data_IF_949541352798
#
_entry.id   IF_949541352798
#
_cell.length_a   1.000
_cell.length_b   1.000
_cell.length_c   1.000
_cell.angle_alpha   90.00
_cell.angle_beta   90.00
_cell.angle_gamma   90.00
#
_symmetry.space_group_name_H-M   'P 1'
#
loop_
_entity.id
_entity.type
_entity.pdbx_description
1 polymer ?
#
# COMPACT_ATOMS: atom_id res chain seq x y z
N UNK A 1 10.95 3.62 -11.19
CA UNK A 1 9.71 3.56 -10.43
C UNK A 1 10.50 2.45 -9.30
N UNK A 2 10.60 2.40 -8.34
CA UNK A 2 11.30 1.64 -7.11
C UNK A 2 10.01 1.27 -6.00
N UNK A 3 10.01 -0.07 -5.43
CA UNK A 3 8.93 -0.29 -4.75
C UNK A 3 9.39 -1.11 -3.50
N UNK A 4 8.96 -0.84 -2.64
CA UNK A 4 9.77 -1.03 -1.29
C UNK A 4 8.12 -1.87 -0.29
N UNK A 5 8.40 -2.74 0.40
CA UNK A 5 7.51 -3.49 1.18
C UNK A 5 7.62 -2.59 2.58
N UNK A 6 5.98 -2.42 2.70
CA UNK A 6 5.97 -1.78 4.48
C UNK A 6 5.31 -2.33 5.10
N UNK A 7 4.77 -3.68 4.31
CA UNK A 7 3.65 -4.27 5.86
C UNK A 7 2.79 -4.94 5.04
N UNK A 8 1.97 -5.76 5.92
CA UNK A 8 0.54 -6.23 5.83
C UNK A 8 -0.47 -6.19 7.29
N UNK A 9 -1.37 -5.69 7.29
CA UNK A 9 -2.22 -5.76 8.12
C UNK A 9 -3.58 -7.10 7.61
N UNK A 10 -3.98 -7.34 8.57
CA UNK A 10 -5.34 -8.46 8.27
C UNK A 10 -6.44 -7.47 8.07
N UNK A 11 -7.06 -7.75 6.69
CA UNK A 11 -7.96 -6.86 6.52
C UNK A 11 -9.18 -6.75 6.59
N UNK A 12 -9.55 -7.33 7.92
CA UNK A 12 -10.83 -6.88 8.80
C UNK A 12 -10.61 -5.89 9.68
N UNK A 13 -9.36 -5.73 10.18
CA UNK A 13 -8.69 -4.74 11.01
C UNK A 13 -8.93 -3.40 10.14
N UNK A 14 -8.54 -2.62 9.01
CA UNK A 14 -8.57 -1.75 8.39
C UNK A 14 -7.21 -0.42 8.94
N UNK A 15 -6.39 -1.40 9.51
CA UNK A 15 -5.47 -0.13 10.36
C UNK A 15 -4.17 -0.54 10.05
N UNK A 16 -3.46 0.34 9.45
CA UNK A 16 -2.35 0.36 8.72
C UNK A 16 -0.87 1.29 8.56
N UNK A 17 -0.45 1.70 9.77
CA UNK A 17 0.68 2.92 10.17
C UNK A 17 1.64 2.93 9.21
N UNK A 18 1.79 4.42 8.70
CA UNK A 18 3.28 4.83 8.00
C UNK A 18 3.55 5.67 8.55
N UNK A 19 4.89 6.21 8.90
CA UNK A 19 5.58 7.06 9.69
C UNK A 19 4.89 7.48 10.61
N UNK A 20 3.79 6.25 11.58
CA UNK A 20 3.15 7.00 12.60
C UNK A 20 1.77 7.67 12.30
N UNK A 21 1.33 7.80 11.31
CA UNK A 21 0.05 7.72 10.78
C UNK A 21 -0.40 6.73 10.12
N UNK A 22 -1.95 6.41 10.77
CA UNK A 22 -2.73 5.63 9.99
C UNK A 22 -3.42 5.78 8.62
N UNK A 23 -2.95 5.03 7.82
CA UNK A 23 -3.52 5.17 6.52
C UNK A 23 -4.88 5.68 6.10
N UNK A 24 -5.78 4.24 6.93
CA UNK A 24 -7.19 3.76 6.96
C UNK A 24 -8.32 5.53 7.62
N UNK A 25 -7.41 6.43 7.84
CA UNK A 25 -8.02 7.48 8.70
C UNK A 25 -8.47 8.38 7.62
N UNK A 26 -7.62 8.66 6.40
CA UNK A 26 -7.17 9.37 5.31
C UNK A 26 -8.09 8.35 4.33
N UNK A 27 -8.24 9.63 3.71
CA UNK A 27 -9.50 9.30 2.02
C UNK A 27 -8.07 8.91 0.98
N UNK A 28 -8.47 7.61 0.56
CA UNK A 28 -7.66 7.06 -0.83
C UNK A 28 -8.34 7.73 -1.83
N UNK A 29 -7.49 8.29 -3.16
CA UNK A 29 -7.50 8.48 -4.36
C UNK A 29 -7.08 7.61 -4.92
N UNK A 30 -7.78 6.72 -5.86
CA UNK A 30 -7.07 6.50 -6.90
C UNK A 30 -6.78 6.73 -7.82
N UNK A 31 -4.90 6.32 -8.18
CA UNK A 31 -4.45 7.39 -9.75
C UNK A 31 -4.98 6.48 -10.83
N UNK A 32 -5.52 5.40 -10.90
CA UNK A 32 -5.47 4.70 -12.05
C UNK A 32 -4.53 3.81 -12.18
N UNK A 33 -3.16 3.60 -12.08
CA UNK A 33 -2.14 3.41 -12.39
C UNK A 33 -2.03 1.62 -11.17
N UNK A 34 -1.49 0.53 -11.88
CA UNK A 34 -0.94 -0.10 -11.46
C UNK A 34 0.35 -0.55 -11.43
N UNK A 35 0.66 -1.22 -10.18
CA UNK A 35 2.50 -1.91 -9.51
C UNK A 35 2.44 -3.61 -10.00
N UNK A 36 3.44 -3.96 -10.62
CA UNK A 36 3.82 -4.94 -10.43
C UNK A 36 4.69 -5.55 -9.30
N UNK A 37 4.72 -6.01 -8.38
CA UNK A 37 5.48 -5.91 -6.55
C UNK A 37 5.69 -7.10 -6.68
N UNK A 38 7.24 -7.39 -6.32
CA UNK A 38 7.33 -9.20 -5.49
C UNK A 38 7.60 -9.07 -4.26
N UNK A 39 6.59 -10.04 -4.14
CA UNK A 39 7.16 -10.00 -2.41
C UNK A 39 7.58 -10.62 -1.77
N UNK A 40 8.13 -10.38 -0.60
CA UNK A 40 9.41 -10.49 0.06
C UNK A 40 9.43 -11.65 0.47
N UNK A 41 8.35 -12.19 1.50
CA UNK A 41 7.69 -13.35 2.10
C UNK A 41 7.60 -14.81 0.88
N UNK A 42 6.66 -14.37 -0.05
CA UNK A 42 6.16 -15.45 -0.42
C UNK A 42 7.11 -15.83 -2.02
N UNK A 43 7.99 -14.84 -2.62
CA UNK A 43 8.31 -14.83 -3.76
C UNK A 43 7.86 -14.49 -5.20
N UNK A 44 6.21 -14.08 -5.35
CA UNK A 44 5.49 -14.19 -5.75
C UNK A 44 5.29 -13.05 -6.06
N UNK A 45 5.31 -12.91 -7.28
CA UNK A 45 4.75 -11.08 -8.27
C UNK A 45 3.17 -11.01 -8.19
N UNK A 46 2.67 -10.03 -7.63
CA UNK A 46 1.62 -8.74 -7.37
C UNK A 46 1.06 -7.68 -8.14
N UNK A 47 0.09 -7.78 -8.96
CA UNK A 47 -0.08 -6.50 -9.70
C UNK A 47 -1.34 -5.84 -8.67
N UNK A 48 -0.70 -4.17 -8.20
CA UNK A 48 -1.67 -3.66 -7.18
C UNK A 48 -1.85 -2.28 -7.86
N UNK A 49 -2.75 -2.09 -6.68
CA UNK A 49 -3.63 -0.47 -7.58
C UNK A 49 -2.66 0.69 -6.93
N UNK A 50 -2.47 2.01 -7.39
CA UNK A 50 -1.73 2.89 -7.12
C UNK A 50 -2.71 4.12 -6.29
N UNK A 51 -2.54 4.21 -5.04
CA UNK A 51 -2.99 5.26 -4.58
C UNK A 51 -2.45 6.81 -3.77
N UNK A 52 -3.18 7.33 -4.12
CA UNK A 52 -2.66 8.88 -3.06
C UNK A 52 -3.34 9.40 -1.92
N UNK A 53 -3.05 9.49 -1.06
CA UNK A 53 -3.28 10.59 0.06
C UNK A 53 -2.79 11.29 0.68
N UNK A 54 -3.38 12.17 1.10
CA UNK A 54 -3.09 13.68 1.71
C UNK A 54 -2.63 13.38 2.80
N UNK A 55 -1.27 13.74 3.52
CA UNK A 55 -0.73 13.40 4.91
C UNK A 55 -0.50 15.12 5.60
N UNK A 56 -1.11 15.33 6.25
CA UNK A 56 -0.61 16.82 6.64
C UNK A 56 0.00 18.15 5.84
N UNK A 57 -0.41 17.80 4.43
CA UNK A 57 -1.38 19.11 3.45
C UNK A 57 0.24 18.10 2.10
N UNK A 58 0.71 17.01 1.99
CA UNK A 58 1.57 16.54 1.25
C UNK A 58 0.95 15.16 0.63
N UNK A 59 1.32 15.13 -0.63
CA UNK A 59 0.60 14.13 -1.34
C UNK A 59 1.77 12.55 -1.09
N UNK A 60 1.14 11.77 -0.11
CA UNK A 60 1.92 10.33 0.02
C UNK A 60 1.23 9.17 -1.47
N UNK A 61 1.96 8.49 -1.91
CA UNK A 61 1.54 7.89 -2.75
C UNK A 61 1.91 6.23 -2.50
N UNK A 62 1.07 5.07 -2.60
CA UNK A 62 1.73 4.07 -2.49
C UNK A 62 1.00 3.01 -2.87
N UNK A 63 1.62 1.48 -3.17
CA UNK A 63 0.38 0.52 -3.69
C UNK A 63 -0.19 -0.08 -2.77
N UNK A 64 -1.55 -0.65 -2.88
CA UNK A 64 -2.19 -1.21 -1.84
C UNK A 64 -3.32 -2.44 -2.78
N UNK A 65 -3.44 -3.80 -1.93
CA UNK A 65 -4.59 -4.37 -2.06
C UNK A 65 -4.65 -5.85 -1.63
N UNK A 66 -5.33 -6.74 -1.96
CA UNK A 66 -5.78 -8.03 -1.16
C UNK A 66 -4.50 -9.18 -1.58
N UNK A 67 -3.82 -9.64 -0.37
CA UNK A 67 -3.12 -10.35 -0.15
C UNK A 67 -3.67 -11.53 0.16
N UNK A 68 -2.93 -13.23 0.19
CA UNK A 68 -2.99 -14.39 0.62
C UNK A 68 -3.35 -14.09 1.98
N UNK A 69 -4.17 -14.86 2.35
CA UNK A 69 -4.46 -15.64 3.73
C UNK A 69 -5.74 -13.78 4.50
N UNK A 70 -6.35 -13.11 3.95
CA UNK A 70 -6.94 -12.66 4.89
C UNK A 70 -6.48 -10.92 4.68
N UNK A 71 -5.31 -10.84 4.14
CA UNK A 71 -4.57 -9.64 4.19
C UNK A 71 -4.64 -8.55 3.22
N UNK A 72 -4.29 -7.52 3.57
CA UNK A 72 -3.88 -6.13 2.28
C UNK A 72 -2.63 -6.14 2.84
N UNK A 73 -1.67 -6.12 1.80
CA UNK A 73 -0.01 -5.64 1.41
C UNK A 73 -0.12 -4.23 0.89
N UNK A 74 1.16 -3.66 1.42
CA UNK A 74 1.01 -2.34 1.18
C UNK A 74 2.64 -1.83 0.61
N UNK A 75 3.08 -1.10 -0.06
CA UNK A 75 4.41 -0.39 -0.48
C UNK A 75 4.47 0.68 -0.82
N UNK A 76 5.45 0.92 -0.44
CA UNK A 76 5.62 2.68 -1.12
C UNK A 76 6.49 2.46 -2.52
N UNK A 77 6.23 3.16 -3.03
CA UNK A 77 6.09 4.03 -4.59
C UNK A 77 7.43 5.18 -4.25
N UNK A 78 8.73 5.00 -4.56
CA UNK A 78 9.72 5.65 -5.61
C UNK A 78 10.06 5.92 -6.54
N UNK A 79 9.97 7.19 -7.46
CA UNK A 79 10.25 7.02 -9.04
C UNK A 79 11.76 6.71 -9.06
#
# INVERSE_FOLDING_TARGET
MKTEFLGTCDSDSRFFCVGGKDLYQYRWNSTGRCVTVLHPDTKRTFTLSVYTVELDGETYSFASGAFPGGKTAFYEISD
#
